data_IF_735347582820
#
_entry.id   IF_735347582820
#
_cell.length_a   1.000
_cell.length_b   1.000
_cell.length_c   1.000
_cell.angle_alpha   90.00
_cell.angle_beta   90.00
_cell.angle_gamma   90.00
#
_symmetry.space_group_name_H-M   'P 1'
#
loop_
_entity.id
_entity.type
_entity.pdbx_description
1 polymer ?
#
# COMPACT_ATOMS: atom_id res chain seq x y z
N UNK A 1 44.17 -19.22 22.15
CA UNK A 1 43.08 -18.18 21.97
C UNK A 1 43.57 -17.05 22.32
N UNK A 2 43.04 -16.52 20.28
CA UNK A 2 43.65 -15.31 20.48
C UNK A 2 42.94 -13.95 21.59
N UNK A 3 43.55 -13.30 21.56
CA UNK A 3 42.89 -12.21 22.76
C UNK A 3 42.23 -11.37 22.20
N UNK A 4 40.84 -11.51 22.05
CA UNK A 4 39.97 -10.83 21.39
C UNK A 4 40.10 -9.56 21.92
N UNK A 5 41.05 -8.66 21.04
CA UNK A 5 41.20 -7.17 21.76
C UNK A 5 39.41 -6.37 21.21
N UNK A 6 38.75 -6.50 22.81
CA UNK A 6 38.19 -6.11 22.45
C UNK A 6 38.08 -4.36 23.15
N UNK A 7 37.58 -3.53 21.99
CA UNK A 7 38.38 -1.60 22.27
C UNK A 7 37.41 -1.21 23.70
N UNK A 8 38.55 -0.67 24.32
CA UNK A 8 38.62 -0.33 25.68
C UNK A 8 36.80 0.23 25.98
N UNK A 9 36.59 1.02 25.16
CA UNK A 9 35.14 1.72 25.39
C UNK A 9 33.73 0.45 25.38
N UNK A 10 34.06 -0.53 24.62
CA UNK A 10 33.04 -1.41 24.69
C UNK A 10 33.59 -2.94 25.71
N UNK A 11 34.45 -2.55 26.38
CA UNK A 11 34.85 -3.86 27.56
C UNK A 11 33.63 -4.10 28.42
N UNK A 12 32.71 -3.20 28.68
CA UNK A 12 31.51 -3.59 29.85
C UNK A 12 30.14 -3.72 29.14
N UNK A 13 30.06 -3.73 27.83
CA UNK A 13 28.64 -3.97 26.56
C UNK A 13 28.48 -5.38 26.65
N UNK A 14 27.25 -5.64 27.31
CA UNK A 14 26.98 -7.13 26.99
C UNK A 14 26.31 -7.58 25.63
N UNK A 15 26.22 -6.43 24.44
CA UNK A 15 26.01 -6.47 23.24
C UNK A 15 26.37 -6.10 22.24
N UNK A 16 28.28 -6.49 22.44
CA UNK A 16 28.98 -6.21 21.45
C UNK A 16 29.51 -7.56 21.24
N UNK A 17 29.22 -7.45 19.41
CA UNK A 17 29.23 -8.79 18.64
C UNK A 17 30.72 -8.28 17.50
N UNK A 18 30.97 -9.20 18.41
CA UNK A 18 32.62 -9.60 17.54
C UNK A 18 32.78 -10.10 16.14
N UNK A 19 33.08 -9.86 15.16
CA UNK A 19 33.80 -8.74 14.55
C UNK A 19 33.05 -7.54 14.34
N UNK A 20 31.97 -8.01 14.18
CA UNK A 20 30.78 -6.57 13.20
C UNK A 20 30.94 -5.51 13.79
N UNK A 21 31.22 -4.96 14.87
CA UNK A 21 30.77 -4.00 15.46
C UNK A 21 32.08 -3.58 15.80
N UNK A 22 33.64 -3.74 15.36
CA UNK A 22 34.68 -3.48 15.52
C UNK A 22 35.32 -2.12 14.40
N UNK A 23 33.71 -2.08 13.39
CA UNK A 23 34.23 -0.97 12.67
C UNK A 23 33.47 0.42 13.83
N UNK A 24 32.96 0.50 14.80
CA UNK A 24 32.83 1.65 15.74
C UNK A 24 33.72 1.82 16.61
N UNK A 25 35.13 1.38 16.32
CA UNK A 25 35.48 1.78 17.41
C UNK A 25 36.05 2.97 17.67
N UNK A 26 36.45 3.55 16.41
CA UNK A 26 36.85 4.83 16.31
C UNK A 26 36.00 6.33 16.32
N UNK A 27 34.67 5.93 16.65
CA UNK A 27 33.93 6.33 16.24
C UNK A 27 33.50 7.75 17.71
N UNK A 28 33.72 9.06 17.71
CA UNK A 28 33.35 10.41 18.56
C UNK A 28 31.71 9.32 19.50
N UNK A 29 32.33 9.70 20.71
CA UNK A 29 31.18 9.36 21.52
C UNK A 29 30.11 10.30 21.78
N UNK A 30 29.05 10.85 21.83
CA UNK A 30 27.91 11.89 21.60
C UNK A 30 27.82 12.31 22.99
N UNK A 31 27.72 13.38 23.91
CA UNK A 31 27.52 14.02 25.09
C UNK A 31 26.60 13.07 26.05
N UNK A 32 25.61 12.86 25.25
CA UNK A 32 24.23 11.95 25.28
C UNK A 32 24.07 10.93 26.06
N UNK A 33 24.67 10.25 25.41
CA UNK A 33 24.39 8.60 25.19
C UNK A 33 25.78 7.69 25.20
N UNK A 34 25.97 6.43 26.32
CA UNK A 34 27.27 5.96 26.69
C UNK A 34 27.63 5.53 24.74
N UNK A 35 28.68 4.82 24.96
CA UNK A 35 28.54 3.79 23.40
C UNK A 35 28.36 2.34 23.80
N UNK A 36 27.98 2.15 24.57
CA UNK A 36 26.55 0.88 24.70
C UNK A 36 25.40 1.43 24.59
N UNK A 37 25.22 2.19 24.94
CA UNK A 37 23.74 1.97 24.43
C UNK A 37 23.45 2.84 23.20
N UNK A 38 24.54 3.55 22.30
CA UNK A 38 24.02 3.31 21.24
C UNK A 38 24.72 2.45 20.30
N UNK A 39 25.21 1.36 20.63
CA UNK A 39 25.43 -0.13 19.97
C UNK A 39 24.72 -0.85 20.23
N UNK A 40 23.50 -0.50 21.39
CA UNK A 40 22.23 -1.60 21.81
C UNK A 40 21.19 -0.59 20.45
N UNK A 41 20.98 0.49 20.23
CA UNK A 41 20.18 0.90 19.40
C UNK A 41 20.57 0.69 18.25
N UNK A 42 21.61 0.33 17.75
CA UNK A 42 22.47 0.50 16.39
C UNK A 42 21.61 -1.14 16.16
N UNK A 43 22.28 -1.99 17.18
CA UNK A 43 21.22 -3.63 16.79
C UNK A 43 20.26 -3.71 17.09
N UNK A 44 19.61 -3.10 17.78
CA UNK A 44 17.60 -2.90 17.84
C UNK A 44 17.44 -2.84 16.42
N UNK A 45 18.03 -1.55 16.02
CA UNK A 45 17.50 -1.39 14.16
C UNK A 45 17.82 -2.29 13.63
N UNK A 46 19.13 -2.91 13.36
CA UNK A 46 19.15 -4.69 12.70
C UNK A 46 18.42 -4.87 12.73
N UNK A 47 17.83 -5.73 13.98
CA UNK A 47 17.34 -6.64 14.40
C UNK A 47 15.96 -6.56 13.94
N UNK A 48 15.34 -5.25 14.34
CA UNK A 48 14.10 -5.09 13.76
C UNK A 48 14.13 -4.83 12.11
N UNK A 49 14.90 -4.26 11.77
CA UNK A 49 14.50 -4.47 9.87
C UNK A 49 14.45 -4.93 9.77
N UNK A 50 15.61 -6.76 10.22
CA UNK A 50 15.86 -7.91 9.88
C UNK A 50 14.42 -8.56 10.11
N UNK A 51 13.77 -8.55 10.99
CA UNK A 51 12.48 -9.37 11.53
C UNK A 51 10.99 -8.96 10.80
N UNK A 52 10.98 -7.38 10.80
CA UNK A 52 10.10 -6.47 10.86
C UNK A 52 9.37 -6.31 8.97
N UNK A 53 10.92 -5.79 8.70
CA UNK A 53 11.25 -5.01 7.36
C UNK A 53 11.25 -6.15 6.03
N UNK A 54 12.32 -7.25 6.72
CA UNK A 54 12.07 -9.08 5.96
C UNK A 54 11.76 -9.75 6.07
N UNK A 55 12.05 -10.48 6.87
CA UNK A 55 11.30 -12.00 7.00
C UNK A 55 9.53 -11.76 7.64
N UNK A 56 8.84 -11.04 8.43
CA UNK A 56 7.58 -10.70 8.43
C UNK A 56 6.95 -10.25 7.00
N UNK A 57 7.21 -9.63 6.13
CA UNK A 57 6.95 -8.53 4.72
C UNK A 57 7.40 -9.56 3.60
N UNK A 58 8.21 -10.84 3.97
CA UNK A 58 8.37 -11.92 2.83
C UNK A 58 7.09 -12.95 3.24
N UNK A 59 6.78 -13.40 4.10
CA UNK A 59 5.88 -14.40 4.44
C UNK A 59 4.39 -13.93 4.11
N UNK A 60 4.34 -12.57 4.24
CA UNK A 60 2.80 -12.17 4.11
C UNK A 60 2.75 -11.53 2.94
N UNK A 61 3.70 -11.00 1.94
CA UNK A 61 3.67 -10.94 0.69
C UNK A 61 3.09 -12.08 -0.39
N UNK A 62 3.95 -13.29 0.02
CA UNK A 62 3.61 -14.54 -0.52
C UNK A 62 2.20 -14.50 -0.43
N UNK A 63 1.38 -14.68 0.62
CA UNK A 63 -0.07 -15.03 0.91
C UNK A 63 -0.90 -13.98 -0.07
N UNK A 64 -0.56 -12.91 0.32
CA UNK A 64 -0.84 -11.64 -0.77
C UNK A 64 -1.19 -11.91 -2.10
N UNK A 65 0.36 -12.44 -2.79
CA UNK A 65 0.66 -12.76 -4.05
C UNK A 65 -0.84 -13.89 -4.38
N UNK A 66 -0.83 -14.85 -3.30
CA UNK A 66 -1.40 -16.27 -4.08
C UNK A 66 -3.28 -15.77 -4.07
N UNK A 67 -3.37 -14.98 -3.07
CA UNK A 67 -4.94 -14.07 -2.94
C UNK A 67 -5.36 -13.18 -4.24
N UNK A 68 -4.41 -12.51 -4.77
CA UNK A 68 -4.15 -11.47 -6.16
C UNK A 68 -3.91 -11.98 -6.86
N UNK A 69 -3.45 -13.28 -6.91
CA UNK A 69 -3.25 -14.42 -8.28
C UNK A 69 -4.94 -14.94 -8.33
N UNK A 70 -5.52 -15.50 -7.30
CA UNK A 70 -6.78 -16.20 -7.44
C UNK A 70 -7.38 -14.98 -7.59
N UNK A 71 -7.95 -13.82 -7.09
CA UNK A 71 -8.87 -12.66 -7.42
C UNK A 71 -8.97 -12.43 -9.04
N UNK A 72 -7.26 -11.93 -9.44
CA UNK A 72 -7.50 -12.04 -10.81
C UNK A 72 -7.31 -13.35 -11.98
N UNK A 73 -7.61 -14.29 -11.28
CA UNK A 73 -8.48 -15.62 -12.27
C UNK A 73 -9.95 -14.95 -12.23
N UNK A 74 -10.59 -15.59 -11.06
CA UNK A 74 -11.51 -15.21 -10.68
C UNK A 74 -12.56 -13.77 -11.84
N UNK A 75 -11.09 -12.54 -11.63
CA UNK A 75 -11.78 -11.17 -12.64
C UNK A 75 -11.54 -11.82 -14.02
N UNK A 76 -10.60 -12.59 -14.43
CA UNK A 76 -10.94 -13.14 -15.67
C UNK A 76 -12.20 -13.91 -16.04
N UNK A 77 -12.10 -14.73 -15.35
CA UNK A 77 -12.97 -15.70 -15.84
C UNK A 77 -14.44 -14.84 -15.71
N UNK A 78 -14.99 -14.26 -14.68
CA UNK A 78 -15.64 -13.15 -14.78
C UNK A 78 -15.99 -12.80 -16.25
N UNK A 79 -14.63 -11.46 -16.69
CA UNK A 79 -14.95 -11.00 -17.82
C UNK A 79 -14.83 -11.91 -18.80
N UNK A 80 -14.26 -13.02 -19.34
CA UNK A 80 -14.87 -13.99 -20.75
C UNK A 80 -16.29 -13.71 -20.81
N UNK A 81 -17.04 -14.38 -19.54
CA UNK A 81 -18.69 -14.55 -19.74
C UNK A 81 -18.89 -13.41 -20.10
N UNK A 82 -18.54 -12.23 -19.34
CA UNK A 82 -19.20 -10.81 -19.89
C UNK A 82 -19.08 -10.17 -21.58
N UNK A 83 -17.92 -10.68 -21.91
CA UNK A 83 -17.88 -10.74 -23.36
C UNK A 83 -19.01 -11.92 -24.36
N UNK A 84 -18.95 -12.76 -23.84
CA UNK A 84 -20.12 -13.88 -24.44
C UNK A 84 -21.31 -13.34 -24.22
N UNK A 85 -21.69 -12.77 -23.01
CA UNK A 85 -23.29 -11.77 -23.05
C UNK A 85 -22.70 -10.99 -23.96
N UNK A 86 -23.39 -10.33 -24.72
CA UNK A 86 -22.93 -9.15 -25.94
C UNK A 86 -24.48 -8.30 -26.09
N UNK A 87 -25.60 -9.11 -25.48
CA UNK A 87 -27.00 -8.32 -25.90
C UNK A 87 -27.45 -7.34 -24.69
N UNK A 88 -26.93 -7.26 -23.54
CA UNK A 88 -27.48 -7.03 -22.19
C UNK A 88 -26.67 -5.29 -22.06
N UNK A 89 -27.13 -4.40 -21.97
CA UNK A 89 -26.75 -3.43 -21.72
C UNK A 89 -26.11 -2.83 -20.31
N UNK A 90 -27.11 -3.56 -19.40
CA UNK A 90 -26.42 -3.75 -17.67
C UNK A 90 -25.26 -4.31 -18.00
N UNK A 91 -24.85 -5.41 -19.07
CA UNK A 91 -23.34 -5.67 -18.80
C UNK A 91 -22.52 -4.69 -19.28
N UNK A 92 -22.56 -3.69 -19.86
CA UNK A 92 -21.38 -2.41 -20.13
C UNK A 92 -21.06 -1.88 -19.35
N UNK A 93 -22.30 -1.37 -18.14
CA UNK A 93 -21.63 -0.64 -17.32
C UNK A 93 -20.39 -1.81 -16.32
N UNK A 94 -20.63 -2.83 -15.92
CA UNK A 94 -19.92 -3.78 -15.10
C UNK A 94 -18.56 -3.81 -16.31
N UNK A 95 -18.74 -4.12 -17.62
CA UNK A 95 -17.37 -4.44 -18.07
C UNK A 95 -16.41 -2.85 -17.98
N UNK A 96 -16.91 -2.01 -18.21
CA UNK A 96 -16.02 -0.66 -17.43
C UNK A 96 -15.28 -0.73 -16.16
N UNK A 97 -16.25 -1.26 -15.05
CA UNK A 97 -15.64 -1.37 -14.24
C UNK A 97 -14.56 -2.16 -13.93
N UNK A 98 -15.05 -3.27 -14.36
CA UNK A 98 -14.16 -4.35 -14.40
C UNK A 98 -12.56 -4.00 -15.04
N UNK A 99 -12.51 -3.48 -16.02
CA UNK A 99 -11.25 -3.34 -16.54
C UNK A 99 -10.61 -2.25 -15.16
N UNK A 100 -10.94 -1.42 -14.88
CA UNK A 100 -10.31 -0.73 -13.41
C UNK A 100 -9.76 -1.79 -12.45
N UNK A 101 -10.85 -2.87 -12.32
CA UNK A 101 -10.43 -3.50 -11.02
C UNK A 101 -9.45 -4.78 -11.75
N UNK A 102 -9.58 -5.13 -12.44
CA UNK A 102 -8.48 -6.11 -13.23
C UNK A 102 -6.93 -5.57 -13.71
N UNK A 103 -7.03 -4.25 -13.84
CA UNK A 103 -5.80 -3.33 -14.03
C UNK A 103 -5.22 -3.20 -12.49
N UNK A 104 -6.50 -2.86 -11.79
CA UNK A 104 -6.03 -2.58 -10.13
C UNK A 104 -5.21 -3.68 -9.53
N UNK A 105 -5.71 -5.05 -9.83
CA UNK A 105 -5.30 -6.67 -9.07
C UNK A 105 -3.90 -6.82 -9.90
N UNK A 106 -3.78 -6.50 -11.25
CA UNK A 106 -2.40 -6.45 -12.13
C UNK A 106 -1.39 -5.75 -11.47
N UNK A 107 -1.66 -4.20 -10.92
CA UNK A 107 -0.92 -3.40 -10.59
C UNK A 107 -0.37 -3.81 -9.00
N UNK A 108 -1.43 -4.44 -8.45
CA UNK A 108 -1.08 -5.06 -7.13
C UNK A 108 0.15 -6.30 -6.89
N UNK A 109 -0.38 -7.40 -7.51
CA UNK A 109 0.69 -8.42 -8.26
C UNK A 109 1.59 -7.86 -8.75
N UNK A 110 2.19 -6.97 -9.52
CA UNK A 110 3.82 -6.49 -10.24
C UNK A 110 4.17 -5.81 -8.55
N UNK A 111 3.65 -4.89 -7.80
CA UNK A 111 3.85 -4.44 -6.89
C UNK A 111 4.31 -5.50 -5.39
N UNK A 112 3.68 -6.57 -5.48
CA UNK A 112 3.71 -7.11 -5.03
C UNK A 112 5.16 -8.10 -4.99
N UNK A 113 5.30 -8.61 -6.74
CA UNK A 113 6.11 -9.35 -7.40
C UNK A 113 7.46 -8.78 -6.71
N UNK A 114 7.59 -7.35 -7.70
CA UNK A 114 8.89 -6.89 -7.31
C UNK A 114 9.57 -6.41 -6.03
N UNK A 115 8.21 -6.26 -4.70
CA UNK A 115 8.42 -6.28 -3.99
C UNK A 115 9.36 -7.25 -3.23
N UNK A 116 8.78 -8.54 -3.06
CA UNK A 116 9.39 -9.48 -3.26
C UNK A 116 10.99 -9.99 -3.96
N UNK A 117 10.89 -9.57 -5.17
CA UNK A 117 12.44 -9.25 -6.02
C UNK A 117 13.28 -8.67 -4.56
N UNK A 118 12.85 -7.47 -4.60
CA UNK A 118 13.70 -6.27 -3.70
C UNK A 118 14.39 -7.14 -2.39
N UNK A 119 13.00 -7.62 -1.86
CA UNK A 119 13.97 -8.41 -0.38
C UNK A 119 14.41 -9.30 -0.96
N UNK A 120 14.37 -10.14 -2.26
CA UNK A 120 15.52 -11.35 -2.35
C UNK A 120 16.76 -10.70 -2.49
N UNK A 121 16.65 -9.93 -3.68
CA UNK A 121 18.15 -8.97 -3.77
C UNK A 121 18.73 -8.00 -2.51
N UNK A 122 17.72 -7.66 -1.71
CA UNK A 122 18.83 -6.91 -0.43
C UNK A 122 18.83 -7.87 0.25
N UNK A 123 18.83 -9.46 0.66
CA UNK A 123 18.81 -10.43 1.36
C UNK A 123 20.39 -10.69 0.66
N UNK A 124 20.53 -10.91 -0.52
CA UNK A 124 21.31 -11.58 -1.47
C UNK A 124 23.05 -10.62 -1.89
N UNK A 125 22.69 -9.74 -1.99
CA UNK A 125 23.07 -8.60 -2.28
C UNK A 125 23.47 -7.01 -1.48
N UNK A 126 24.70 -6.75 -1.42
CA UNK A 126 24.45 -5.46 -0.44
C UNK A 126 23.95 -4.41 -1.21
N UNK A 127 23.08 -3.12 0.30
CA UNK A 127 22.73 -1.92 -1.13
C UNK A 127 23.34 -1.16 -1.31
N UNK A 128 23.36 -0.97 -2.85
CA UNK A 128 24.00 -0.16 -3.50
C UNK A 128 23.03 1.04 -3.96
N UNK A 129 23.46 2.35 -4.80
CA UNK A 129 22.46 3.22 -5.34
C UNK A 129 21.74 2.86 -6.31
N UNK A 130 22.20 1.98 -6.95
CA UNK A 130 21.24 1.56 -8.30
C UNK A 130 20.26 0.35 -8.20
N UNK A 131 20.19 -0.62 -6.58
CA UNK A 131 19.48 -1.15 -5.90
C UNK A 131 18.07 -0.52 -5.13
N UNK A 132 18.83 0.75 -4.46
CA UNK A 132 17.62 1.58 -3.86
C UNK A 132 16.89 2.50 -4.72
N UNK A 133 17.53 2.68 -6.01
CA UNK A 133 16.78 3.54 -6.61
C UNK A 133 15.84 3.02 -7.50
N UNK A 134 15.91 1.68 -8.12
CA UNK A 134 14.75 0.50 -8.98
C UNK A 134 13.61 0.23 -7.40
N UNK A 135 14.36 0.64 -6.04
CA UNK A 135 13.46 -0.04 -4.98
C UNK A 135 12.64 1.03 -4.84
N UNK A 136 13.53 2.45 -4.59
CA UNK A 136 12.22 3.30 -4.38
C UNK A 136 11.37 3.67 -6.05
N UNK A 137 11.42 3.40 -7.13
CA UNK A 137 10.69 3.39 -8.49
C UNK A 137 9.95 2.58 -8.73
N UNK A 138 10.48 1.23 -8.19
CA UNK A 138 9.06 -0.01 -8.35
C UNK A 138 7.84 0.19 -6.97
N UNK A 139 8.56 1.00 -5.67
CA UNK A 139 7.84 1.16 -4.91
C UNK A 139 6.62 2.28 -4.92
N UNK A 140 7.31 3.61 -5.37
CA UNK A 140 6.66 4.79 -6.00
C UNK A 140 5.73 4.35 -6.95
N UNK A 141 5.84 3.43 -8.09
CA UNK A 141 5.33 3.22 -9.08
C UNK A 141 4.11 2.35 -8.68
N UNK A 142 3.85 1.07 -7.86
CA UNK A 142 2.90 0.90 -7.24
C UNK A 142 1.96 1.47 -6.71
N UNK A 143 2.46 2.59 -5.49
CA UNK A 143 1.87 3.48 -5.19
C UNK A 143 0.87 4.23 -5.94
N UNK A 144 1.87 5.16 -6.64
CA UNK A 144 1.21 6.12 -7.34
C UNK A 144 -0.01 5.27 -8.43
N UNK A 145 0.13 4.22 -9.34
CA UNK A 145 -1.00 3.26 -10.11
C UNK A 145 -2.17 3.13 -9.11
N UNK A 146 -1.64 2.18 -7.83
CA UNK A 146 -2.73 1.49 -7.31
C UNK A 146 -3.75 2.76 -7.05
N UNK A 147 -3.02 4.06 -6.12
CA UNK A 147 -4.11 5.36 -5.62
C UNK A 147 -4.64 5.88 -7.01
N UNK A 148 -4.21 6.00 -8.03
CA UNK A 148 -4.75 5.77 -9.48
C UNK A 148 -6.04 5.14 -9.91
N UNK A 149 -5.50 4.06 -9.62
CA UNK A 149 -6.87 3.24 -9.87
C UNK A 149 -7.75 2.98 -8.43
N UNK A 150 -7.61 3.17 -7.36
CA UNK A 150 -8.25 3.28 -6.57
C UNK A 150 -9.34 4.97 -6.69
N UNK A 151 -8.69 5.76 -6.96
CA UNK A 151 -9.42 7.19 -7.35
C UNK A 151 -10.18 7.14 -8.64
N UNK A 152 -9.64 6.51 -9.58
CA UNK A 152 -10.37 6.18 -10.87
C UNK A 152 -11.81 5.03 -10.46
N UNK A 153 -11.73 3.87 -9.71
CA UNK A 153 -12.82 2.95 -9.60
C UNK A 153 -14.09 4.18 -9.09
N UNK A 154 -13.39 4.56 -7.73
CA UNK A 154 -14.63 4.98 -6.55
C UNK A 154 -15.24 6.86 -7.63
N UNK A 155 -14.07 7.33 -8.63
CA UNK A 155 -14.75 8.14 -9.56
C UNK A 155 -15.51 7.80 -10.27
N UNK A 156 -15.40 6.49 -11.31
CA UNK A 156 -16.63 5.58 -12.17
C UNK A 156 -17.71 5.36 -11.06
N UNK A 157 -17.59 4.82 -9.64
CA UNK A 157 -18.35 4.15 -8.87
C UNK A 157 -19.59 5.55 -8.25
N UNK A 158 -18.86 6.83 -8.20
CA UNK A 158 -19.90 8.01 -8.03
C UNK A 158 -20.27 8.11 -8.92
N UNK A 159 -20.14 8.43 -10.52
CA UNK A 159 -20.78 8.63 -11.55
C UNK A 159 -22.01 7.86 -12.08
N UNK A 160 -21.90 6.44 -11.54
CA UNK A 160 -23.00 5.69 -12.10
C UNK A 160 -24.17 5.64 -11.00
N UNK A 161 -23.49 5.76 -9.22
CA UNK A 161 -24.72 6.32 -8.35
C UNK A 161 -25.14 7.78 -8.25
N UNK A 162 -24.76 8.32 -8.66
CA UNK A 162 -25.11 10.06 -8.87
C UNK A 162 -25.67 10.64 -9.64
N UNK A 163 -25.24 10.03 -11.01
CA UNK A 163 -25.15 10.11 -12.28
C UNK A 163 -25.00 9.54 -13.55
N UNK A 164 -26.28 8.34 -13.16
CA UNK A 164 -26.01 7.26 -13.99
C UNK A 164 -26.55 7.63 -15.55
N UNK A 165 -27.07 8.38 -16.21
CA UNK A 165 -27.59 9.22 -17.53
C UNK A 165 -25.94 9.66 -17.82
N UNK A 166 -25.19 10.27 -16.76
CA UNK A 166 -23.51 11.16 -17.66
C UNK A 166 -22.59 9.72 -17.58
N UNK A 167 -23.04 8.75 -16.98
CA UNK A 167 -22.51 7.28 -16.72
C UNK A 167 -22.82 7.02 -17.97
N UNK A 168 -23.96 6.36 -18.35
CA UNK A 168 -24.15 5.80 -19.84
C UNK A 168 -23.27 6.22 -20.96
N UNK A 169 -23.94 7.56 -21.46
CA UNK A 169 -23.76 7.97 -22.49
C UNK A 169 -21.94 8.67 -22.67
N UNK A 170 -21.45 9.58 -21.23
CA UNK A 170 -20.18 9.82 -21.58
C UNK A 170 -19.16 8.91 -21.31
N UNK A 171 -19.43 8.01 -20.30
CA UNK A 171 -17.86 7.33 -20.17
C UNK A 171 -18.30 6.03 -21.21
N UNK A 172 -17.33 6.06 -22.29
CA UNK A 172 -17.27 4.87 -23.20
C UNK A 172 -15.82 3.79 -22.33
N UNK A 173 -15.89 2.46 -23.13
CA UNK A 173 -14.45 1.62 -22.69
C UNK A 173 -13.25 2.47 -23.64
N UNK A 174 -13.45 2.83 -24.91
CA UNK A 174 -12.26 3.37 -25.07
C UNK A 174 -11.56 4.81 -24.49
N UNK A 175 -12.38 5.59 -23.42
CA UNK A 175 -11.92 6.26 -22.88
C UNK A 175 -11.43 5.71 -21.39
N UNK A 176 -11.95 4.89 -21.28
CA UNK A 176 -11.76 4.15 -19.87
C UNK A 176 -9.91 3.92 -19.77
N UNK A 177 -9.50 2.66 -21.69
CA UNK A 177 -8.53 2.25 -21.68
C UNK A 177 -7.58 3.61 -21.68
N UNK A 178 -8.03 4.82 -22.40
CA UNK A 178 -6.84 5.70 -22.66
C UNK A 178 -6.44 6.35 -20.96
N UNK A 179 -7.57 6.38 -20.07
CA UNK A 179 -7.29 6.73 -18.65
C UNK A 179 -6.47 5.76 -17.65
N UNK A 180 -6.84 4.81 -18.25
CA UNK A 180 -5.88 3.82 -17.54
C UNK A 180 -4.42 3.74 -18.50
N UNK A 181 -4.21 3.80 -19.57
CA UNK A 181 -2.65 4.66 -20.15
C UNK A 181 -2.56 5.74 -19.62
N UNK A 182 -2.76 6.92 -19.40
CA UNK A 182 -2.58 8.23 -18.83
C UNK A 182 -1.95 8.19 -16.89
N UNK A 183 -2.88 7.37 -15.97
CA UNK A 183 -1.79 7.03 -14.83
C UNK A 183 -0.78 6.14 -14.99
N UNK A 184 -0.97 5.07 -15.93
CA UNK A 184 0.87 4.63 -16.05
C UNK A 184 1.57 5.05 -16.70
N UNK A 185 1.04 6.08 -17.50
CA UNK A 185 2.41 7.19 -18.23
C UNK A 185 2.50 8.01 -16.98
N UNK A 186 1.68 8.73 -16.28
CA UNK A 186 2.07 9.19 -15.14
C UNK A 186 2.66 9.49 -13.95
N UNK A 187 2.54 7.82 -13.21
CA UNK A 187 2.82 7.39 -12.56
C UNK A 187 4.30 6.85 -12.89
N UNK A 188 4.83 5.94 -13.73
CA UNK A 188 6.05 6.00 -14.41
C UNK A 188 6.87 8.00 -13.92
N UNK A 189 6.44 8.73 -15.09
CA UNK A 189 7.22 9.51 -14.59
C UNK A 189 7.63 10.11 -13.28
N UNK A 190 6.71 10.11 -12.32
CA UNK A 190 6.88 10.24 -11.55
C UNK A 190 7.86 9.57 -10.34
N UNK A 191 7.54 8.23 -10.84
CA UNK A 191 7.98 7.23 -9.92
C UNK A 191 9.24 7.19 -10.62
N UNK A 192 10.15 7.74 -11.72
CA UNK A 192 11.56 7.77 -11.73
C UNK A 192 11.92 8.83 -11.37
N UNK A 193 11.20 9.93 -11.52
CA UNK A 193 12.02 11.22 -10.57
C UNK A 193 12.39 10.91 -9.00
N UNK A 194 11.52 10.69 -8.45
CA UNK A 194 10.69 10.40 -7.06
C UNK A 194 12.03 9.54 -6.95
N UNK A 195 12.06 8.33 -7.53
CA UNK A 195 13.22 7.01 -7.56
C UNK A 195 14.87 7.25 -7.24
N UNK A 196 14.96 8.47 -8.70
CA UNK A 196 16.62 8.87 -8.92
C UNK A 196 16.71 10.11 -7.71
N UNK A 197 15.99 10.82 -8.07
CA UNK A 197 16.01 11.88 -6.53
C UNK A 197 16.32 11.09 -5.16
N UNK A 198 15.34 10.31 -4.66
CA UNK A 198 15.08 10.02 -3.94
C UNK A 198 16.70 8.89 -3.32
N UNK A 199 16.59 8.06 -3.85
CA UNK A 199 18.06 7.38 -3.88
C UNK A 199 19.49 8.16 -4.02
N UNK A 200 19.38 9.26 -4.29
CA UNK A 200 20.41 10.56 -4.57
C UNK A 200 20.48 11.41 -3.15
N UNK A 201 19.07 10.74 -2.36
CA UNK A 201 19.36 11.68 -1.08
C UNK A 201 19.52 10.73 0.11
N UNK A 202 19.72 9.23 -0.53
CA UNK A 202 20.29 8.31 1.24
C UNK A 202 21.51 8.06 0.41
N UNK A 203 22.18 7.88 -0.91
CA UNK A 203 23.32 7.26 -1.39
C UNK A 203 24.31 8.05 -2.29
N UNK A 204 24.40 9.58 -2.11
CA UNK A 204 25.08 10.57 -2.46
C UNK A 204 26.84 10.03 -2.86
N UNK A 205 27.56 9.53 -1.75
CA UNK A 205 28.95 8.88 -2.88
C UNK A 205 28.90 8.43 -4.00
N UNK A 206 27.47 7.37 -3.94
CA UNK A 206 27.69 6.25 -4.92
C UNK A 206 26.54 6.72 -6.12
N UNK A 207 26.12 8.02 -6.10
CA UNK A 207 25.21 8.55 -7.20
C UNK A 207 26.04 9.25 -8.00
N UNK A 208 25.12 9.22 -9.17
CA UNK A 208 26.06 10.00 -10.81
C UNK A 208 26.34 11.33 -10.19
N UNK A 209 25.45 12.07 -9.80
CA UNK A 209 24.49 13.29 -9.18
C UNK A 209 25.82 13.50 -7.83
N UNK A 210 26.80 14.11 -8.01
CA UNK A 210 27.26 14.84 -6.79
C UNK A 210 26.34 16.05 -6.34
N UNK A 211 25.48 15.81 -5.05
CA UNK A 211 24.29 16.95 -4.31
C UNK A 211 25.16 17.08 -3.13
N UNK A 212 25.54 18.41 -3.01
CA UNK A 212 26.13 19.00 -1.34
C UNK A 212 24.60 18.99 -0.44
N UNK A 213 24.63 18.87 0.22
CA UNK A 213 23.37 18.37 1.56
C UNK A 213 22.60 20.09 1.50
N UNK A 214 23.24 21.09 1.43
CA UNK A 214 22.71 22.30 1.82
C UNK A 214 21.43 23.09 0.66
N UNK A 215 22.74 22.46 -0.69
CA UNK A 215 22.73 23.18 -2.03
C UNK A 215 21.55 22.41 -2.66
N UNK A 216 21.26 21.46 -2.50
CA UNK A 216 20.62 19.99 -3.22
C UNK A 216 19.78 19.29 -2.38
N UNK A 217 20.50 18.43 -1.54
CA UNK A 217 19.57 17.37 -1.03
C UNK A 217 18.42 17.76 -0.08
N UNK A 218 18.76 18.35 0.55
CA UNK A 218 18.03 19.51 1.61
C UNK A 218 16.33 20.00 1.16
N UNK A 219 16.12 20.76 -0.01
CA UNK A 219 15.33 21.47 -1.18
C UNK A 219 15.00 20.48 -1.63
N UNK A 220 15.43 19.49 -2.05
CA UNK A 220 14.82 18.01 -2.98
C UNK A 220 13.60 17.69 -1.98
N UNK A 221 14.20 17.25 -0.94
CA UNK A 221 13.78 16.24 0.10
C UNK A 221 12.24 17.13 0.43
N UNK A 222 12.34 18.61 0.73
CA UNK A 222 11.29 18.87 1.70
C UNK A 222 10.28 19.62 0.34
N UNK A 223 10.76 19.49 -0.85
CA UNK A 223 10.13 20.03 -1.98
C UNK A 223 9.05 18.60 -2.23
N UNK A 224 10.10 17.43 -2.28
CA UNK A 224 9.45 16.02 -2.72
C UNK A 224 8.33 15.56 -1.07
N UNK A 225 8.32 16.03 -0.19
CA UNK A 225 7.67 15.83 0.87
C UNK A 225 6.31 16.83 0.83
N UNK A 226 6.62 17.91 0.30
CA UNK A 226 5.52 19.08 0.16
C UNK A 226 4.51 18.64 -0.97
N UNK A 227 4.92 18.37 -2.11
CA UNK A 227 4.58 17.48 -3.31
C UNK A 227 3.64 16.34 -2.87
N UNK A 228 4.24 15.63 -2.28
CA UNK A 228 3.47 14.25 -2.30
C UNK A 228 2.62 14.04 -0.75
N UNK A 229 2.84 15.28 -0.16
CA UNK A 229 2.14 15.64 1.00
C UNK A 229 0.26 16.81 0.54
N UNK A 230 0.41 17.38 -0.61
CA UNK A 230 -0.23 18.14 -1.25
C UNK A 230 -1.11 16.93 -2.38
N UNK A 231 -0.54 15.59 -2.64
CA UNK A 231 -1.29 15.15 -3.61
C UNK A 231 -1.72 13.92 -2.64
N UNK A 232 -1.44 13.87 -1.19
CA UNK A 232 -2.06 12.97 -0.55
C UNK A 232 -3.42 13.62 0.39
N UNK A 233 -3.39 14.53 0.45
CA UNK A 233 -4.27 16.00 1.34
C UNK A 233 -5.34 15.97 -0.15
N UNK A 234 -5.33 16.10 -1.53
CA UNK A 234 -6.22 15.42 -2.43
C UNK A 234 -6.62 14.55 -2.65
N UNK A 235 -6.29 13.29 -2.52
CA UNK A 235 -6.75 12.42 -2.72
C UNK A 235 -8.13 12.23 -1.53
N UNK A 236 -7.29 12.39 -0.69
CA UNK A 236 -8.09 12.22 0.94
C UNK A 236 -9.12 13.15 0.84
N UNK A 237 -9.18 14.03 0.42
CA UNK A 237 -10.30 15.03 0.07
C UNK A 237 -11.58 14.66 -1.35
N UNK A 238 -10.73 14.44 -2.03
CA UNK A 238 -11.86 13.79 -3.37
C UNK A 238 -12.58 12.72 -2.49
N UNK A 239 -11.87 12.00 -1.86
CA UNK A 239 -12.41 10.56 -1.37
C UNK A 239 -13.49 10.72 -0.34
N UNK A 240 -12.89 12.08 0.86
CA UNK A 240 -14.12 12.72 1.53
C UNK A 240 -15.46 13.03 0.79
N UNK A 241 -15.15 14.01 -0.31
CA UNK A 241 -16.38 14.36 -1.05
C UNK A 241 -16.89 13.61 -1.74
N UNK A 242 -16.41 12.25 -2.44
CA UNK A 242 -16.90 11.60 -3.05
C UNK A 242 -17.98 10.59 -1.99
N UNK A 243 -17.36 10.22 -0.91
CA UNK A 243 -18.41 9.72 0.07
C UNK A 243 -19.22 9.98 0.84
N UNK A 244 -18.98 11.50 1.34
CA UNK A 244 -19.89 12.51 1.66
C UNK A 244 -21.63 12.61 0.39
N UNK A 245 -21.12 12.96 -0.82
CA UNK A 245 -22.17 12.53 -1.66
C UNK A 245 -22.84 12.02 -2.09
N UNK A 246 -22.10 10.25 -2.06
CA UNK A 246 -22.53 8.91 -2.15
C UNK A 246 -24.02 9.19 -0.78
N UNK A 247 -23.64 9.55 0.17
CA UNK A 247 -24.09 9.16 1.64
C UNK A 247 -25.35 9.84 1.73
N UNK A 248 -25.45 11.74 1.26
CA UNK A 248 -26.32 12.12 1.21
C UNK A 248 -27.78 11.55 -0.15
N UNK A 249 -26.88 11.08 -1.40
CA UNK A 249 -27.59 10.79 -2.05
C UNK A 249 -28.79 9.32 -1.99
N UNK A 250 -27.98 8.55 -1.04
CA UNK A 250 -28.46 7.39 -0.56
C UNK A 250 -29.74 7.81 0.53
N UNK A 251 -29.05 8.82 1.28
CA UNK A 251 -29.83 9.06 2.35
C UNK A 251 -31.03 9.50 1.67
N UNK A 252 -30.83 10.57 1.20
CA UNK A 252 -32.26 11.69 -0.22
C UNK A 252 -32.68 10.47 -0.76
N UNK A 253 -32.81 8.91 -1.20
CA UNK A 253 -33.16 8.54 -1.82
C UNK A 253 -33.91 7.15 -1.43
N UNK A 254 -33.26 7.09 0.07
CA UNK A 254 -33.91 5.66 0.74
C UNK A 254 -34.99 6.78 1.64
N UNK A 255 -34.88 7.92 2.12
CA UNK A 255 -36.22 8.72 2.74
C UNK A 255 -37.20 8.68 1.50
N UNK A 256 -37.39 9.06 -0.01
CA UNK A 256 -38.24 8.93 -0.61
C UNK A 256 -38.74 7.39 -1.18
N UNK A 257 -37.94 6.59 -0.73
CA UNK A 257 -38.35 5.10 -1.17
C UNK A 257 -39.42 4.92 0.25
N UNK A 258 -39.08 5.57 1.42
CA UNK A 258 -39.78 5.40 2.38
C UNK A 258 -40.99 6.03 2.43
N UNK A 259 -40.70 6.67 1.73
CA UNK A 259 -42.08 8.16 1.42
C UNK A 259 -43.18 7.57 0.58
N UNK A 260 -42.60 7.14 -0.28
CA UNK A 260 -43.71 6.62 -1.56
C UNK A 260 -44.10 5.01 -1.19
N UNK A 261 -43.30 4.37 -0.31
CA UNK A 261 -43.89 3.19 0.54
C UNK A 261 -44.95 4.05 1.34
N UNK A 262 -45.25 4.59 2.19
CA UNK A 262 -45.62 5.34 3.22
C UNK A 262 -46.95 6.03 2.55
N UNK A 263 -46.91 6.71 1.55
CA UNK A 263 -47.98 7.01 0.32
C UNK A 263 -48.92 5.93 0.48
N UNK A 264 -48.44 4.45 0.30
CA UNK A 264 -49.25 3.35 -0.18
C UNK A 264 -50.00 2.91 1.32
N UNK A 265 -49.37 2.87 2.41
CA UNK A 265 -49.57 2.83 3.85
C UNK A 265 -49.58 4.19 4.79
N UNK A 266 -50.95 5.32 4.15
CA UNK A 266 -51.22 5.83 5.01
C UNK A 266 -52.11 5.32 6.72
N UNK A 267 -51.59 4.61 6.41
CA UNK A 267 -51.86 3.50 8.36
C UNK A 267 -51.04 2.84 8.54
N UNK A 268 -49.88 3.95 9.64
CA UNK A 268 -49.56 3.23 11.15
C UNK A 268 -48.89 4.47 11.13
N UNK A 269 -49.00 5.64 12.05
CA UNK A 269 -48.22 6.03 13.48
C UNK A 269 -46.82 6.23 13.53
N UNK A 270 -46.61 7.70 13.59
CA UNK A 270 -45.47 8.26 14.67
C UNK A 270 -44.29 7.49 14.97
N UNK A 271 -43.29 8.08 15.37
CA UNK A 271 -42.72 8.47 16.15
C UNK A 271 -41.80 7.18 16.93
N UNK A 272 -40.22 7.20 16.98
CA UNK A 272 -39.31 7.34 17.99
C UNK A 272 -38.27 7.48 17.44
N UNK A 273 -37.52 8.64 17.02
CA UNK A 273 -36.70 9.32 16.69
C UNK A 273 -35.54 9.26 17.68
N UNK A 274 -35.02 8.77 18.42
CA UNK A 274 -33.49 8.91 19.06
C UNK A 274 -32.10 8.93 18.57
N UNK A 275 -31.74 9.81 18.77
CA UNK A 275 -30.44 10.80 18.34
C UNK A 275 -29.54 9.46 19.35
N UNK A 276 -28.44 9.18 18.80
CA UNK A 276 -27.22 9.13 19.08
C UNK A 276 -25.63 9.59 18.43
N UNK A 277 -25.46 10.67 18.02
CA UNK A 277 -24.33 11.61 18.43
C UNK A 277 -23.38 11.23 19.45
N UNK A 278 -22.28 10.93 18.92
CA UNK A 278 -20.84 10.34 19.91
C UNK A 278 -20.03 10.59 19.09
N UNK A 279 -19.13 11.47 18.69
CA UNK A 279 -17.34 12.06 18.43
C UNK A 279 -16.88 10.80 18.17
N UNK A 280 -16.12 10.94 16.74
CA UNK A 280 -15.51 10.40 16.59
C UNK A 280 -13.63 11.78 16.74
N UNK A 281 -12.92 10.86 17.74
CA UNK A 281 -12.05 11.55 18.32
C UNK A 281 -10.72 11.23 17.22
N UNK A 282 -10.40 12.09 16.54
CA UNK A 282 -9.46 12.32 15.57
C UNK A 282 -8.09 13.21 16.32
N UNK A 283 -7.10 12.02 16.08
CA UNK A 283 -6.22 11.82 17.35
C UNK A 283 -5.20 11.05 16.68
N UNK A 284 -4.83 11.41 15.49
CA UNK A 284 -3.57 10.51 15.18
C UNK A 284 -2.79 11.42 13.63
N UNK A 285 -3.27 12.42 13.24
CA UNK A 285 -2.70 13.54 12.12
C UNK A 285 -1.21 14.13 12.75
N UNK A 286 -0.97 13.93 13.85
CA UNK A 286 0.10 14.89 14.22
C UNK A 286 1.75 14.35 14.30
N UNK A 287 1.61 12.87 14.17
CA UNK A 287 2.89 12.16 14.21
C UNK A 287 3.71 12.45 13.16
N UNK A 288 3.51 12.43 12.20
CA UNK A 288 3.92 12.93 10.98
C UNK A 288 5.10 14.20 10.89
N UNK A 289 4.50 15.03 11.52
CA UNK A 289 5.34 16.41 11.12
C UNK A 289 6.19 16.95 11.95
N UNK A 290 6.34 16.57 13.48
CA UNK A 290 7.13 16.69 14.53
C UNK A 290 8.73 16.23 14.62
N UNK A 291 8.72 14.88 13.76
CA UNK A 291 9.84 14.19 13.66
C UNK A 291 10.81 14.41 11.92
N UNK A 292 10.35 15.14 11.36
CA UNK A 292 11.15 15.95 10.08
C UNK A 292 12.18 16.77 10.58
N UNK A 293 12.58 17.63 11.69
CA UNK A 293 13.48 18.19 11.90
C UNK A 293 15.00 16.78 12.21
N UNK A 294 14.10 16.11 13.20
CA UNK A 294 15.38 14.87 13.79
C UNK A 294 15.80 13.75 12.56
N UNK A 295 14.94 13.40 11.23
CA UNK A 295 14.90 12.85 9.85
C UNK A 295 16.26 13.47 9.13
N UNK A 296 15.77 14.91 8.80
CA UNK A 296 16.61 15.52 8.32
C UNK A 296 18.27 15.44 8.70
N UNK A 297 18.23 15.51 9.78
CA UNK A 297 20.09 15.24 10.27
C UNK A 297 20.55 14.28 10.13
N UNK A 298 19.45 12.59 9.70
CA UNK A 298 19.90 11.36 8.88
C UNK A 298 20.99 11.99 7.26
N UNK A 299 20.30 13.21 6.76
CA UNK A 299 21.09 13.71 6.12
C UNK A 299 22.15 14.47 5.79
N UNK A 300 22.32 15.32 6.86
CA UNK A 300 23.58 16.22 6.73
C UNK A 300 25.46 15.40 6.48
N UNK A 301 25.53 14.65 6.85
CA UNK A 301 26.71 13.67 6.61
C UNK A 301 26.85 12.65 6.25
N UNK A 302 28.00 12.60 5.49
CA UNK A 302 28.55 11.27 4.75
C UNK A 302 28.12 10.08 5.21
N UNK A 303 27.68 8.91 4.67
CA UNK A 303 27.55 7.73 5.46
C UNK A 303 28.46 7.09 6.19
N UNK A 304 28.84 7.28 6.83
CA UNK A 304 29.97 6.64 8.03
C UNK A 304 29.57 5.50 9.08
N UNK A 305 30.22 4.84 9.34
CA UNK A 305 30.02 4.03 10.46
C UNK A 305 29.41 4.33 11.77
N UNK A 306 30.24 5.86 11.92
CA UNK A 306 30.14 6.45 13.19
C UNK A 306 28.77 7.51 13.07
N UNK A 307 28.38 7.51 11.77
CA UNK A 307 27.24 8.60 11.80
C UNK A 307 25.78 7.27 12.44
N UNK A 308 25.69 5.86 11.88
CA UNK A 308 24.84 4.45 11.94
C UNK A 308 24.70 4.84 13.80
N UNK A 309 26.23 4.99 14.23
CA UNK A 309 26.48 4.72 15.59
C UNK A 309 25.73 5.68 16.45
N UNK A 310 26.25 7.06 15.82
CA UNK A 310 25.89 8.16 16.65
C UNK A 310 24.21 8.47 16.92
N UNK A 311 23.81 8.27 15.78
CA UNK A 311 22.42 8.12 15.06
C UNK A 311 20.91 7.08 15.44
N UNK A 312 21.52 6.17 15.92
CA UNK A 312 21.24 4.47 16.06
C UNK A 312 19.68 4.84 16.29
N UNK A 313 19.80 5.44 17.76
CA UNK A 313 17.79 5.23 17.98
C UNK A 313 17.19 6.13 16.72
N UNK A 314 17.80 6.78 15.83
CA UNK A 314 16.69 8.31 15.06
C UNK A 314 16.47 6.81 13.97
N UNK A 315 17.70 6.13 13.49
CA UNK A 315 17.94 4.94 12.51
C UNK A 315 16.62 3.82 13.23
N UNK A 316 16.44 3.17 14.00
CA UNK A 316 15.65 2.80 14.74
C UNK A 316 14.10 3.19 14.47
N UNK A 317 13.72 4.55 14.80
CA UNK A 317 12.82 4.94 14.72
C UNK A 317 12.03 5.38 12.84
N UNK A 318 12.98 5.32 11.99
CA UNK A 318 13.10 5.17 10.76
C UNK A 318 12.64 3.61 10.08
N UNK A 319 13.32 2.77 10.41
CA UNK A 319 12.89 1.45 10.20
C UNK A 319 11.44 0.85 11.05
N UNK A 320 11.28 1.35 12.33
CA UNK A 320 9.90 1.41 12.25
C UNK A 320 8.92 2.05 11.79
N UNK A 321 8.75 3.19 11.58
CA UNK A 321 8.09 3.53 10.66
C UNK A 321 8.00 2.91 9.06
N UNK A 322 8.85 2.40 8.48
CA UNK A 322 9.40 1.51 7.00
C UNK A 322 8.70 0.46 6.99
N UNK A 323 9.28 -0.13 8.39
CA UNK A 323 8.45 -1.61 8.52
C UNK A 323 6.86 -1.34 8.67
N UNK A 324 6.36 -0.42 9.52
CA UNK A 324 5.01 -0.27 9.43
C UNK A 324 4.05 -0.10 8.29
N UNK A 325 4.76 1.33 8.02
CA UNK A 325 4.22 1.54 6.73
C UNK A 325 4.26 0.15 5.64
N UNK A 326 5.36 -0.48 5.37
CA UNK A 326 4.80 -2.07 4.49
C UNK A 326 3.85 -2.75 4.96
N UNK A 327 3.64 -3.24 6.49
CA UNK A 327 3.20 -3.96 6.70
C UNK A 327 1.60 -3.93 6.44
N UNK A 328 1.30 -2.62 6.76
CA UNK A 328 0.09 -2.06 6.77
C UNK A 328 -0.40 -1.99 5.06
N UNK A 329 0.91 -1.91 4.46
CA UNK A 329 0.55 -1.80 2.97
C UNK A 329 0.03 -3.21 2.36
N UNK A 330 0.76 -4.12 2.71
CA UNK A 330 0.44 -5.58 2.18
C UNK A 330 -0.85 -5.97 3.28
N UNK A 331 -1.42 -5.67 4.40
CA UNK A 331 -2.20 -6.13 4.80
C UNK A 331 -3.21 -5.40 4.30
N UNK A 332 -3.25 -4.11 3.64
CA UNK A 332 -4.09 -3.34 2.59
C UNK A 332 -4.32 -4.65 1.48
N UNK A 333 -3.25 -4.86 0.38
CA UNK A 333 -3.14 -5.52 -0.29
C UNK A 333 -4.04 -7.53 -0.10
N UNK A 334 -3.95 -7.56 0.36
CA UNK A 334 -4.36 -8.66 1.35
C UNK A 334 -5.88 -8.77 1.75
N UNK A 335 -6.51 -7.83 2.13
CA UNK A 335 -8.15 -7.27 2.42
C UNK A 335 -8.70 -6.61 1.43
N UNK A 336 -8.26 -6.14 0.16
CA UNK A 336 -8.56 -5.12 -0.93
C UNK A 336 -9.40 -6.51 -1.82
N UNK A 337 -8.44 -7.77 -2.23
CA UNK A 337 -9.34 -8.91 -2.84
C UNK A 337 -10.46 -9.91 -2.05
N UNK A 338 -9.88 -9.95 -0.70
CA UNK A 338 -11.12 -10.40 -0.07
C UNK A 338 -11.97 -9.76 0.61
N UNK A 339 -12.11 -8.26 0.42
CA UNK A 339 -13.27 -7.25 0.23
C UNK A 339 -14.21 -7.64 -1.07
N UNK A 340 -13.57 -7.40 -2.13
CA UNK A 340 -14.07 -7.21 -3.45
C UNK A 340 -14.68 -9.07 -3.54
N UNK A 341 -13.99 -10.08 -3.57
CA UNK A 341 -14.37 -11.28 -3.35
C UNK A 341 -15.98 -11.41 -2.77
N UNK A 342 -15.93 -10.92 -1.31
CA UNK A 342 -17.11 -10.84 -0.61
C UNK A 342 -18.39 -10.15 -0.87
N UNK A 343 -17.94 -8.61 -1.59
CA UNK A 343 -18.87 -7.70 -1.39
C UNK A 343 -19.38 -7.81 -3.07
N UNK A 344 -18.88 -8.43 -3.89
CA UNK A 344 -19.73 -8.40 -5.24
C UNK A 344 -20.65 -9.74 -5.31
N UNK A 345 -21.67 -9.68 -5.57
CA UNK A 345 -22.46 -10.96 -6.00
C UNK A 345 -22.14 -11.98 -6.42
N UNK A 346 -21.35 -11.18 -8.13
CA UNK A 346 -21.10 -12.05 -9.37
C UNK A 346 -19.75 -12.74 -8.99
N UNK A 347 -18.41 -12.23 -8.38
CA UNK A 347 -17.83 -12.59 -8.23
C UNK A 347 -17.82 -14.03 -7.11
N UNK A 348 -18.95 -13.49 -5.56
CA UNK A 348 -19.32 -14.30 -4.93
C UNK A 348 -19.53 -15.94 -5.34
N UNK A 349 -20.25 -15.75 -6.55
CA UNK A 349 -21.10 -16.98 -6.97
C UNK A 349 -19.76 -18.13 -8.03
N UNK A 350 -19.30 -16.94 -8.60
CA UNK A 350 -17.87 -17.99 -9.30
C UNK A 350 -16.91 -18.20 -8.43
N UNK A 351 -16.91 -17.81 -7.39
CA UNK A 351 -15.97 -18.30 -6.25
C UNK A 351 -16.33 -19.43 -5.45
N UNK A 352 -18.17 -19.53 -5.41
CA UNK A 352 -18.65 -20.90 -4.65
C UNK A 352 -18.55 -21.91 -5.64
N UNK A 353 -18.51 -21.73 -7.05
CA UNK A 353 -18.83 -22.33 -8.00
C UNK A 353 -16.80 -23.06 -7.81
N UNK A 354 -16.04 -22.43 -8.25
CA UNK A 354 -14.89 -22.79 -8.15
C UNK A 354 -14.63 -23.70 -6.86
N UNK A 355 -15.15 -23.12 -5.84
CA UNK A 355 -14.79 -24.11 -4.48
C UNK A 355 -15.24 -25.42 -3.81
N UNK A 356 -16.85 -25.16 -4.85
CA UNK A 356 -17.19 -26.81 -5.04
C UNK A 356 -16.70 -27.34 -5.92
N UNK A 357 -16.10 -26.59 -6.98
CA UNK A 357 -15.20 -27.62 -8.19
C UNK A 357 -14.17 -28.07 -7.45
N UNK A 358 -12.88 -27.55 -6.72
CA UNK A 358 -12.02 -28.18 -5.89
C UNK A 358 -12.17 -28.81 -4.87
N UNK A 359 -13.26 -28.87 -3.98
CA UNK A 359 -13.61 -29.64 -3.26
C UNK A 359 -14.03 -31.11 -3.37
N UNK A 360 -14.87 -31.32 -4.56
CA UNK A 360 -15.56 -32.29 -5.67
C UNK A 360 -14.01 -33.36 -5.96
N UNK A 361 -13.06 -32.01 -6.39
CA UNK A 361 -12.23 -32.79 -6.90
C UNK A 361 -10.37 -33.46 -5.96
N UNK A 362 -10.73 -32.71 -4.90
CA UNK A 362 -9.83 -33.36 -3.67
C UNK A 362 -9.89 -34.01 -2.98
N UNK A 363 -11.37 -34.32 -2.76
CA UNK A 363 -12.41 -35.36 -2.27
C UNK A 363 -12.65 -36.37 -3.17
N UNK A 364 -11.26 -37.51 -3.38
CA UNK A 364 -12.05 -38.35 -4.31
C UNK A 364 -12.95 -39.83 -3.65
N UNK A 365 -13.60 -38.96 -2.99
CA UNK A 365 -15.15 -39.97 -2.62
C UNK A 365 -15.78 -40.45 -3.72
N UNK A 366 -15.31 -41.20 -4.53
CA UNK A 366 -16.83 -42.58 -5.44
C UNK A 366 -18.11 -41.90 -4.89
N UNK A 367 -18.87 -42.25 -5.39
CA UNK A 367 -19.74 -40.72 -5.69
C UNK A 367 -21.53 -40.98 -5.71
N UNK A 368 -21.81 -39.73 -4.75
CA UNK A 368 -23.06 -39.46 -4.61
C UNK A 368 -23.69 -38.61 -5.62
N UNK A 369 -24.52 -38.86 -6.29
CA UNK A 369 -25.16 -38.55 -7.73
C UNK A 369 -25.60 -36.91 -7.64
N UNK A 370 -25.38 -36.17 -8.19
CA UNK A 370 -25.45 -34.89 -7.75
C UNK A 370 -27.11 -34.99 -8.84
N UNK A 371 -27.97 -34.68 -7.60
CA UNK A 371 -28.91 -33.98 -7.12
C UNK A 371 -30.10 -33.51 -8.48
N UNK A 372 -30.47 -34.82 -9.33
CA UNK A 372 -31.44 -34.46 -9.89
C UNK A 372 -32.69 -33.83 -9.78
N UNK A 373 -32.86 -33.09 -9.02
CA UNK A 373 -34.17 -32.77 -8.50
C UNK A 373 -34.49 -32.15 -9.43
N UNK A 374 -35.09 -32.35 -10.72
CA UNK A 374 -35.89 -32.03 -11.62
C UNK A 374 -37.45 -32.93 -11.07
N UNK A 375 -38.20 -31.67 -10.22
CA UNK A 375 -39.26 -31.37 -10.49
C UNK A 375 -39.48 -30.32 -11.30
#
# INVERSE_FOLDING_TARGET
MADIDIPYQFVNCTYFEYPHDLKYKNCSISLNMTPCESLKWVHLAKNFRTYFLAIIPFFISIFAIIINLYLFFCLINYWKKCISDKGNEHVSGKKKQLIFLINKTITSIVALVTFYVVLLVWKFGSLQYSSASLFIIVGSLSFITLTGFYFATTLLLYLAIVKPVYYKTVVTTRKCYIAVGVIWVFALSFSILIGILGATLFYHDTSPISCQFSTCQDPIALSLTIFIGILYIFVILEYIIMLYKIHVYTKTNSHLTTVIQNNSSLFLNNENIINKNGEIKNENTIVATVNLYHLSAIGELTKTPCKTFHFGKIYFEVEALASSAAIIWIIGMICDPIIVLSTDKALKKEHKKYFNYLKCKKFNWEPLPCLNNRE
#
